data_IF_835238650688
#
_entry.id   IF_835238650688
#
_cell.length_a   1.000
_cell.length_b   1.000
_cell.length_c   1.000
_cell.angle_alpha   90.00
_cell.angle_beta   90.00
_cell.angle_gamma   90.00
#
_symmetry.space_group_name_H-M   'P 1'
#
loop_
_entity.id
_entity.type
_entity.pdbx_description
1 polymer ?
#
# COMPACT_ATOMS: atom_id res chain seq x y z
N UNK A 1 15.15 -3.60 11.55
CA UNK A 1 14.23 -3.04 10.34
C UNK A 1 13.71 -2.15 10.39
N UNK A 2 13.27 -1.31 9.11
CA UNK A 2 11.88 -0.31 9.36
C UNK A 2 11.34 -0.52 7.52
N UNK A 3 10.49 -1.08 7.26
CA UNK A 3 9.21 -1.09 6.46
C UNK A 3 8.33 -0.16 6.39
N UNK A 4 8.16 0.99 4.90
CA UNK A 4 7.02 1.71 5.02
C UNK A 4 6.48 1.54 3.74
N UNK A 5 5.01 1.52 3.46
CA UNK A 5 4.39 1.94 2.43
C UNK A 5 3.97 3.53 2.04
N UNK A 6 3.69 3.70 1.28
CA UNK A 6 3.03 5.45 0.88
C UNK A 6 2.44 5.42 -0.67
N UNK A 7 1.29 5.61 -0.62
CA UNK A 7 0.96 5.64 -2.29
C UNK A 7 1.18 7.06 -2.10
N UNK A 8 1.79 7.40 -3.50
CA UNK A 8 2.68 8.84 -3.62
C UNK A 8 1.91 9.48 -4.63
N UNK A 9 0.73 8.80 -5.69
CA UNK A 9 0.13 9.35 -6.00
C UNK A 9 0.86 10.14 -7.15
N UNK A 10 1.55 9.65 -8.29
CA UNK A 10 2.53 9.81 -9.18
C UNK A 10 4.01 10.50 -8.24
N UNK A 11 4.54 9.64 -8.73
CA UNK A 11 6.11 9.81 -8.23
C UNK A 11 7.24 10.87 -9.00
N UNK A 12 6.72 10.72 -9.95
CA UNK A 12 7.07 12.42 -11.01
C UNK A 12 7.09 13.41 -10.39
N UNK A 13 5.86 13.54 -9.46
CA UNK A 13 5.68 14.59 -9.25
C UNK A 13 6.29 14.77 -7.60
N UNK A 14 6.25 13.63 -7.22
CA UNK A 14 6.76 14.01 -5.68
C UNK A 14 7.99 13.28 -5.14
N UNK A 15 9.23 12.78 -6.60
CA UNK A 15 10.37 11.84 -6.05
C UNK A 15 11.61 12.78 -5.19
N UNK A 16 11.09 14.17 -5.10
CA UNK A 16 12.13 14.60 -3.93
C UNK A 16 11.20 14.75 -2.84
N UNK A 17 10.41 14.81 -2.60
CA UNK A 17 9.61 14.36 -1.20
C UNK A 17 9.65 13.16 -0.69
N UNK A 18 9.90 12.36 -1.32
CA UNK A 18 9.99 10.72 -1.37
C UNK A 18 11.48 10.20 -0.75
N UNK A 19 12.45 10.81 -1.63
CA UNK A 19 14.04 11.14 -1.24
C UNK A 19 14.05 11.75 0.08
N UNK A 20 13.33 13.14 0.28
CA UNK A 20 13.95 13.45 1.66
C UNK A 20 13.26 12.34 2.65
N UNK A 21 12.10 11.82 2.54
CA UNK A 21 11.42 10.99 3.26
C UNK A 21 11.95 9.85 3.97
N UNK A 22 12.85 8.95 2.71
CA UNK A 22 13.71 8.43 2.63
C UNK A 22 15.43 8.30 3.41
N UNK A 23 15.33 9.44 3.11
CA UNK A 23 16.66 10.08 4.16
C UNK A 23 16.73 9.80 5.78
N UNK A 24 15.77 10.91 5.91
CA UNK A 24 15.27 11.36 6.82
C UNK A 24 14.71 10.17 7.85
N UNK A 25 14.10 9.16 7.47
CA UNK A 25 13.43 8.35 8.07
C UNK A 25 14.18 7.52 8.82
N UNK A 26 15.52 7.21 7.20
CA UNK A 26 16.28 5.79 8.04
C UNK A 26 15.25 4.73 7.31
N UNK A 27 14.76 4.27 6.66
CA UNK A 27 13.84 3.13 5.86
C UNK A 27 14.41 2.73 5.30
N UNK A 28 14.35 1.51 5.57
CA UNK A 28 15.05 -0.21 4.55
C UNK A 28 14.25 -0.13 3.40
N UNK A 29 13.59 -0.53 3.63
CA UNK A 29 12.68 -0.75 2.28
C UNK A 29 11.29 0.07 2.46
N UNK A 30 10.73 0.51 1.28
CA UNK A 30 9.39 1.18 0.57
C UNK A 30 8.93 0.76 -0.47
N UNK A 31 7.35 0.17 0.24
CA UNK A 31 6.67 -0.24 -1.09
C UNK A 31 5.67 1.14 -1.43
N UNK A 32 5.83 1.46 -2.84
CA UNK A 32 4.89 2.52 -3.20
C UNK A 32 3.96 2.09 -4.30
N UNK A 33 2.96 3.03 -3.91
CA UNK A 33 1.42 2.73 -5.22
C UNK A 33 1.62 3.85 -6.22
N UNK A 34 0.43 4.13 -6.88
CA UNK A 34 -0.27 5.15 -7.85
C UNK A 34 1.64 6.00 -8.50
N UNK A 35 1.84 5.27 -8.93
CA UNK A 35 3.72 5.60 -9.28
C UNK A 35 3.05 6.53 -10.52
N UNK A 36 1.97 6.12 -11.66
CA UNK A 36 1.52 6.65 -12.50
C UNK A 36 2.53 7.67 -13.51
N UNK A 37 3.17 6.67 -14.11
CA UNK A 37 4.28 6.29 -15.14
C UNK A 37 4.96 5.07 -15.58
N UNK A 38 5.39 4.87 -16.65
CA UNK A 38 6.42 3.45 -17.08
C UNK A 38 7.82 3.59 -16.47
N UNK A 39 8.31 2.60 -16.91
CA UNK A 39 9.90 2.63 -16.44
C UNK A 39 10.75 3.15 -17.21
N UNK A 40 10.49 4.13 -17.97
CA UNK A 40 11.37 5.21 -18.83
C UNK A 40 10.99 6.16 -18.52
N UNK A 41 10.04 6.40 -17.40
CA UNK A 41 9.61 7.82 -16.67
C UNK A 41 9.85 8.11 -14.99
N UNK A 42 10.13 6.73 -14.78
CA UNK A 42 10.85 7.14 -13.02
C UNK A 42 11.80 7.27 -13.11
N UNK A 43 11.99 8.18 -11.54
CA UNK A 43 13.18 9.20 -11.50
C UNK A 43 14.08 7.91 -10.70
N UNK A 44 14.90 7.33 -11.24
CA UNK A 44 15.43 6.19 -10.96
C UNK A 44 17.03 6.85 -10.16
N UNK A 45 17.87 7.56 -10.79
CA UNK A 45 19.12 8.17 -10.74
C UNK A 45 18.77 8.53 -9.39
N UNK A 46 17.78 9.36 -8.63
CA UNK A 46 17.44 9.95 -7.87
C UNK A 46 17.12 8.93 -6.50
N UNK A 47 16.77 7.78 -6.74
CA UNK A 47 16.50 6.51 -5.77
C UNK A 47 18.01 5.98 -5.26
N UNK A 48 18.82 5.67 -6.65
CA UNK A 48 20.43 5.21 -6.84
C UNK A 48 21.51 6.21 -5.83
N UNK A 49 21.22 7.34 -6.50
CA UNK A 49 22.29 8.66 -5.41
C UNK A 49 21.55 8.43 -3.84
N UNK A 50 20.28 7.98 -3.44
CA UNK A 50 20.30 8.19 -1.99
C UNK A 50 20.30 6.35 -1.60
N UNK A 51 20.65 5.79 -2.68
CA UNK A 51 21.46 4.56 -1.65
C UNK A 51 20.20 3.11 -1.73
N UNK A 52 19.37 3.51 -2.98
CA UNK A 52 18.25 2.44 -3.04
C UNK A 52 18.50 1.99 -4.54
N UNK A 53 18.40 0.57 -4.65
CA UNK A 53 18.02 -0.27 -5.30
C UNK A 53 16.31 -0.09 -5.47
N UNK A 54 15.91 0.16 -7.12
CA UNK A 54 14.18 -0.12 -7.17
C UNK A 54 14.12 -0.99 -8.26
N UNK A 55 12.55 -1.76 -8.00
CA UNK A 55 12.45 -2.54 -9.00
C UNK A 55 10.65 -2.38 -9.23
N UNK A 56 9.75 -2.19 -10.24
CA UNK A 56 8.43 -1.14 -10.56
C UNK A 56 7.75 -1.95 -11.27
N UNK A 57 6.51 -2.26 -11.78
CA UNK A 57 6.04 -1.91 -12.79
C UNK A 57 4.92 -1.11 -12.85
N UNK A 58 4.76 -0.82 -13.91
CA UNK A 58 4.02 0.43 -14.61
C UNK A 58 3.40 0.56 -15.97
N UNK A 59 2.85 0.52 -16.58
CA UNK A 59 2.63 0.65 -17.86
C UNK A 59 2.07 1.70 -18.55
N UNK A 60 1.28 2.88 -18.01
CA UNK A 60 1.02 4.29 -18.07
C UNK A 60 0.44 5.43 -17.04
N UNK A 61 0.13 6.36 -17.38
CA UNK A 61 -0.44 6.95 -16.39
C UNK A 61 -1.22 6.75 -15.11
N UNK A 62 -1.65 5.45 -15.16
CA UNK A 62 -2.49 4.55 -14.33
C UNK A 62 -1.83 4.06 -13.64
N UNK A 63 -2.35 3.50 -12.12
CA UNK A 63 -1.41 2.92 -11.25
C UNK A 63 -0.48 2.90 -11.37
N UNK A 64 0.70 1.76 -10.92
CA UNK A 64 1.79 1.48 -10.89
C UNK A 64 2.54 1.33 -9.16
N UNK A 65 3.22 0.07 -9.12
CA UNK A 65 3.54 -0.27 -7.98
C UNK A 65 4.90 -0.48 -8.04
N UNK A 66 5.79 -0.16 -7.13
CA UNK A 66 6.98 0.27 -6.78
C UNK A 66 8.01 -0.48 -4.98
N UNK A 67 8.92 -1.20 -5.61
CA UNK A 67 9.66 -1.30 -3.83
C UNK A 67 11.30 -1.08 -4.26
N UNK A 68 11.56 0.08 -3.29
CA UNK A 68 12.42 0.50 -3.37
C UNK A 68 13.20 0.00 -2.02
N UNK A 69 14.87 -0.42 -1.93
CA UNK A 69 14.99 -0.62 -0.75
C UNK A 69 16.74 -0.39 -0.84
N UNK A 70 17.51 -0.40 0.39
CA UNK A 70 18.82 -0.02 0.53
C UNK A 70 19.36 -1.51 1.00
N UNK A 71 18.99 -2.41 1.25
CA UNK A 71 19.60 -4.08 1.73
C UNK A 71 19.08 -4.86 0.60
N UNK A 72 19.04 -4.65 -0.40
CA UNK A 72 18.93 -5.68 -1.86
C UNK A 72 17.91 -5.79 -2.20
N UNK A 73 17.68 -6.56 -3.35
CA UNK A 73 15.95 -6.83 -4.01
C UNK A 73 16.20 -8.16 -4.56
N UNK A 74 15.89 -9.06 -4.59
CA UNK A 74 15.92 -10.46 -5.21
C UNK A 74 14.17 -11.05 -5.41
N UNK A 75 14.29 -11.68 -6.29
CA UNK A 75 12.82 -13.02 -6.89
C UNK A 75 11.73 -11.39 -6.68
N UNK A 76 12.00 -11.00 -7.33
CA UNK A 76 10.96 -9.73 -8.07
C UNK A 76 10.02 -10.44 -8.80
N UNK A 77 8.29 -10.65 -8.60
CA UNK A 77 7.69 -11.06 -8.99
C UNK A 77 6.36 -9.65 -9.27
N UNK A 78 5.91 -9.09 -10.90
CA UNK A 78 5.11 -8.05 -11.66
C UNK A 78 3.89 -8.28 -11.06
N UNK A 79 3.78 -9.54 -11.22
CA UNK A 79 2.02 -9.56 -10.19
C UNK A 79 2.42 -10.91 -10.12
N UNK A 80 1.02 -11.85 -9.02
CA UNK A 80 1.32 -12.80 -8.58
C UNK A 80 0.26 -13.88 -9.44
N UNK A 81 0.74 -15.45 -9.23
CA UNK A 81 -0.15 -16.13 -9.79
C UNK A 81 -1.51 -16.22 -9.87
N UNK A 82 -2.47 -16.29 -10.84
CA UNK A 82 -3.85 -15.73 -10.67
C UNK A 82 -4.46 -14.69 -10.77
N UNK A 83 -3.84 -13.74 -10.60
CA UNK A 83 -3.87 -12.40 -10.37
C UNK A 83 -4.85 -11.71 -11.69
N UNK A 84 -6.64 -11.47 -11.09
CA UNK A 84 -7.28 -11.36 -11.73
C UNK A 84 -7.17 -10.01 -12.88
N UNK A 85 -7.44 -10.06 -14.20
CA UNK A 85 -7.71 -9.29 -15.12
C UNK A 85 -8.94 -8.33 -14.87
N UNK A 86 -8.77 -6.79 -15.50
CA UNK A 86 -9.65 -6.06 -15.46
C UNK A 86 -9.54 -5.23 -17.13
N UNK A 87 -10.64 -5.60 -17.76
CA UNK A 87 -10.97 -6.09 -19.37
C UNK A 87 -10.15 -6.32 -19.96
N UNK A 88 -9.43 -7.77 -20.01
CA UNK A 88 -9.03 -8.73 -20.38
C UNK A 88 -7.37 -8.35 -20.21
N UNK A 89 -7.27 -7.77 -19.43
CA UNK A 89 -5.54 -6.88 -18.90
C UNK A 89 -5.28 -6.93 -17.60
N UNK A 90 -4.09 -7.65 -17.30
CA UNK A 90 -3.64 -7.35 -15.68
C UNK A 90 -3.17 -5.96 -15.55
N UNK A 91 -3.38 -5.33 -14.35
CA UNK A 91 -3.05 -3.64 -13.95
C UNK A 91 -2.32 -3.99 -13.53
N UNK A 92 -1.32 -2.94 -13.57
CA UNK A 92 0.30 -2.76 -12.64
C UNK A 92 -0.33 -2.46 -11.11
N UNK A 93 -0.25 -3.08 -10.63
CA UNK A 93 -1.30 -3.22 -8.98
C UNK A 93 -0.53 -4.22 -7.95
N UNK A 94 0.10 -4.95 -8.69
CA UNK A 94 1.25 -5.85 -7.18
C UNK A 94 2.59 -5.83 -7.83
N UNK A 95 3.92 -5.99 -6.94
CA UNK A 95 4.73 -6.25 -7.12
C UNK A 95 5.46 -6.66 -6.00
N UNK A 96 6.05 -7.96 -5.63
CA UNK A 96 6.57 -8.98 -5.16
C UNK A 96 7.84 -8.77 -4.86
N UNK A 97 8.42 -8.45 -3.86
CA UNK A 97 9.93 -8.61 -4.03
C UNK A 97 10.44 -9.44 -2.63
N UNK A 98 11.87 -9.91 -2.39
CA UNK A 98 12.44 -10.26 -1.41
C UNK A 98 14.16 -8.98 -0.92
N UNK A 99 13.24 -8.31 0.25
CA UNK A 99 14.64 -7.68 0.67
C UNK A 99 15.64 -8.06 1.81
N UNK A 100 16.67 -8.53 1.91
CA UNK A 100 17.04 -9.40 2.96
C UNK A 100 16.46 -10.75 3.84
N UNK A 101 16.20 -10.25 4.63
CA UNK A 101 14.97 -11.39 5.52
C UNK A 101 13.41 -11.45 4.85
N UNK A 102 12.93 -9.98 4.48
CA UNK A 102 11.75 -10.00 4.20
C UNK A 102 11.25 -10.41 2.92
N UNK A 103 10.24 -10.94 2.60
CA UNK A 103 9.04 -11.07 1.46
C UNK A 103 8.53 -9.94 1.83
N UNK A 104 8.31 -8.77 0.67
CA UNK A 104 7.25 -7.96 0.63
C UNK A 104 6.55 -7.89 -0.45
N UNK A 105 5.52 -7.77 -0.71
CA UNK A 105 4.40 -6.95 -1.43
C UNK A 105 4.05 -5.85 -1.56
N UNK A 106 4.48 -4.78 -2.24
CA UNK A 106 3.48 -3.48 -2.66
C UNK A 106 2.50 -3.18 -3.53
N UNK A 107 1.15 -3.05 -2.80
CA UNK A 107 0.06 -3.67 -3.72
C UNK A 107 -1.05 -2.51 -3.77
N UNK A 108 -1.24 -2.50 -4.85
CA UNK A 108 -2.25 -1.23 -4.79
C UNK A 108 -4.22 -1.36 -5.28
N UNK A 109 -5.01 -2.14 -4.29
CA UNK A 109 -6.18 -2.60 -4.46
C UNK A 109 -6.68 -2.07 -5.39
N UNK A 110 -8.03 -2.54 -6.40
CA UNK A 110 -8.57 -1.43 -7.24
C UNK A 110 -9.48 -0.44 -6.47
N UNK A 111 -9.84 0.56 -6.60
CA UNK A 111 -10.54 1.63 -6.05
C UNK A 111 -12.21 0.76 -5.69
N UNK A 112 -12.71 0.32 -6.53
CA UNK A 112 -14.12 -0.39 -6.42
C UNK A 112 -15.10 0.83 -7.42
N UNK A 113 -14.84 2.09 -7.56
CA UNK A 113 -15.61 2.85 -8.06
C UNK A 113 -17.16 3.57 -7.37
N UNK A 114 -17.68 2.13 -7.46
CA UNK A 114 -19.30 2.09 -6.77
C UNK A 114 -19.62 0.75 -6.97
N UNK A 115 -20.02 -0.09 -5.86
CA UNK A 115 -20.92 -1.07 -5.58
C UNK A 115 -21.84 -1.72 -6.67
N UNK A 116 -21.81 -1.03 -7.45
CA UNK A 116 -22.73 -1.75 -9.22
C UNK A 116 -21.77 -1.44 -10.14
N UNK A 117 -20.26 -1.30 -10.00
CA UNK A 117 -18.88 -1.28 -11.08
C UNK A 117 -18.96 -2.50 -11.28
N UNK A 118 -18.72 -2.76 -12.32
CA UNK A 118 -18.05 -4.24 -12.77
C UNK A 118 -16.00 -4.25 -12.26
N UNK A 119 -16.03 -2.85 -11.62
CA UNK A 119 -14.40 -3.12 -11.10
C UNK A 119 -14.88 -3.06 -9.51
N UNK A 120 -15.89 -3.21 -8.95
CA UNK A 120 -16.21 -3.55 -7.72
C UNK A 120 -15.80 -5.50 -7.38
N UNK A 121 -16.47 -5.87 -8.13
CA UNK A 121 -16.12 -7.00 -8.48
C UNK A 121 -14.70 -7.32 -8.69
N UNK A 122 -13.83 -6.50 -9.46
CA UNK A 122 -12.86 -6.79 -9.41
C UNK A 122 -11.88 -6.60 -8.71
N UNK A 123 -11.82 -5.97 -7.53
CA UNK A 123 -11.43 -5.40 -6.22
C UNK A 123 -11.36 -6.53 -5.46
N UNK A 124 -13.19 -7.31 -5.03
CA UNK A 124 -12.52 -8.32 -4.20
C UNK A 124 -11.84 -9.59 -4.80
N UNK A 125 -12.26 -9.83 -6.19
CA UNK A 125 -11.65 -10.66 -6.61
C UNK A 125 -9.53 -10.90 -6.11
N UNK A 126 -9.64 -9.47 -6.69
CA UNK A 126 -7.87 -8.77 -6.50
C UNK A 126 -7.62 -9.50 -4.83
N UNK A 127 -8.24 -9.06 -4.13
CA UNK A 127 -8.03 -8.87 -2.55
C UNK A 127 -8.13 -10.48 -2.46
N UNK A 128 -8.95 -11.32 -2.78
CA UNK A 128 -9.12 -12.50 -2.08
C UNK A 128 -7.77 -13.27 -2.88
N UNK A 129 -7.57 -13.27 -4.18
CA UNK A 129 -6.14 -13.76 -5.02
C UNK A 129 -5.17 -13.49 -4.46
N UNK A 130 -5.06 -12.24 -3.96
CA UNK A 130 -3.27 -11.74 -3.27
C UNK A 130 -3.34 -12.27 -1.98
N UNK A 131 -4.41 -12.38 -1.20
CA UNK A 131 -4.45 -13.05 0.12
C UNK A 131 -4.28 -14.75 0.22
N UNK A 132 -4.61 -15.62 -1.08
CA UNK A 132 -4.78 -16.73 -1.19
C UNK A 132 -3.15 -16.91 -1.30
N UNK A 133 -2.27 -16.39 -2.11
CA UNK A 133 -1.26 -16.44 -2.89
C UNK A 133 -0.10 -16.32 -1.74
N UNK A 134 -0.16 -15.04 -0.92
CA UNK A 134 0.34 -14.50 -0.09
C UNK A 134 0.58 -15.36 0.89
N UNK A 135 -1.14 -16.21 1.75
CA UNK A 135 -0.37 -17.50 2.05
C UNK A 135 0.04 -18.94 1.84
N UNK A 136 0.63 -18.61 0.67
CA UNK A 136 1.21 -19.56 0.16
C UNK A 136 2.83 -19.70 0.40
N UNK A 137 3.35 -18.22 0.78
CA UNK A 137 4.50 -17.68 0.58
C UNK A 137 5.27 -17.45 1.92
N UNK A 138 4.05 -17.55 3.32
CA UNK A 138 4.58 -16.86 4.86
C UNK A 138 4.98 -18.37 6.06
N UNK A 139 4.88 -19.54 5.15
CA UNK A 139 5.49 -20.68 5.99
C UNK A 139 7.00 -20.12 6.27
N UNK A 140 7.45 -19.91 7.77
CA UNK A 140 8.65 -19.79 7.95
C UNK A 140 9.28 -18.13 7.83
N UNK A 141 8.59 -17.42 6.97
CA UNK A 141 9.41 -16.61 6.52
C UNK A 141 8.55 -15.12 6.92
N UNK A 142 9.46 -14.23 7.06
CA UNK A 142 9.08 -13.06 7.37
C UNK A 142 8.26 -12.17 5.84
N UNK A 143 7.04 -12.36 6.34
CA UNK A 143 6.48 -11.81 5.00
C UNK A 143 5.22 -10.62 5.03
N UNK A 144 5.34 -9.32 4.59
CA UNK A 144 4.46 -8.63 4.72
C UNK A 144 3.59 -8.16 3.06
N UNK A 145 2.26 -7.99 2.83
CA UNK A 145 1.78 -7.50 2.28
C UNK A 145 1.06 -5.81 2.31
N UNK A 146 1.05 -5.31 1.52
CA UNK A 146 1.72 -3.76 2.31
C UNK A 146 0.63 -2.58 1.00
N UNK A 147 -0.05 -1.71 1.38
CA UNK A 147 0.08 -0.79 0.47
C UNK A 147 -0.97 0.10 0.54
N UNK A 148 -1.89 0.42 -0.20
CA UNK A 148 -3.17 1.19 -0.18
C UNK A 148 -4.49 -0.09 -0.77
N UNK A 149 -5.12 -0.49 0.25
CA UNK A 149 -6.15 -1.50 0.42
C UNK A 149 -7.59 -0.81 -0.53
N UNK A 150 -7.48 0.59 -0.41
CA UNK A 150 -9.19 1.08 -0.42
C UNK A 150 -10.00 0.73 0.36
N UNK A 151 -10.14 0.31 1.50
CA UNK A 151 -11.22 -0.23 2.77
C UNK A 151 -10.78 0.24 3.87
N UNK A 152 -11.80 0.93 4.30
CA UNK A 152 -11.99 1.03 5.72
C UNK A 152 -12.57 0.03 6.32
N UNK A 153 -11.78 -0.65 7.44
CA UNK A 153 -12.58 -1.79 7.60
C UNK A 153 -13.43 -1.77 8.90
N UNK A 154 -13.11 -0.99 9.34
CA UNK A 154 -13.99 -0.19 10.89
C UNK A 154 -14.82 0.83 10.33
N UNK A 155 -15.37 1.07 11.34
CA UNK A 155 -16.29 2.67 11.46
C UNK A 155 -15.48 3.77 11.85
N UNK A 156 -14.70 3.50 12.41
CA UNK A 156 -13.88 4.46 12.59
C UNK A 156 -12.61 4.94 11.92
N UNK A 157 -12.87 4.11 11.02
CA UNK A 157 -11.47 4.15 9.71
C UNK A 157 -12.16 5.24 8.77
N UNK A 158 -13.13 5.93 9.17
CA UNK A 158 -13.58 6.80 8.10
C UNK A 158 -14.54 8.34 9.33
N UNK A 159 -14.05 9.47 8.96
CA UNK A 159 -14.31 10.51 9.67
C UNK A 159 -15.92 10.65 9.75
N UNK A 160 -16.86 9.84 8.64
CA UNK A 160 -18.69 10.05 9.61
C UNK A 160 -18.69 8.89 8.53
N UNK A 161 -18.91 7.95 9.12
CA UNK A 161 -19.56 6.64 8.49
C UNK A 161 -21.17 7.11 7.83
N UNK A 162 -21.95 7.81 8.04
CA UNK A 162 -23.02 8.21 7.24
C UNK A 162 -22.29 8.88 6.02
N UNK A 163 -21.59 9.43 6.04
CA UNK A 163 -21.28 9.67 4.31
C UNK A 163 -21.01 8.50 3.40
N UNK A 164 -20.99 7.69 4.14
CA UNK A 164 -20.32 6.54 3.26
C UNK A 164 -21.48 5.53 2.83
N UNK A 165 -22.87 6.12 3.42
CA UNK A 165 -23.68 5.05 3.15
C UNK A 165 -23.99 4.50 1.41
N UNK A 166 -23.58 3.49 1.24
CA UNK A 166 -23.95 2.69 -0.10
C UNK A 166 -22.73 3.36 -0.85
N UNK A 167 -21.34 3.72 -0.51
CA UNK A 167 -20.32 3.82 -1.16
C UNK A 167 -19.16 2.79 -1.17
N UNK A 168 -18.09 2.87 -1.55
CA UNK A 168 -17.03 1.67 -1.64
C UNK A 168 -16.54 1.70 -1.22
N UNK A 169 -15.32 1.43 0.09
CA UNK A 169 -14.81 1.24 1.17
C UNK A 169 -15.00 0.71 2.79
N UNK A 170 -16.65 0.65 2.58
CA UNK A 170 -17.18 0.72 3.58
C UNK A 170 -18.07 -0.67 3.71
N UNK A 171 -18.11 -0.96 2.93
CA UNK A 171 -19.27 -2.36 2.43
C UNK A 171 -18.67 -3.21 3.22
N UNK A 172 -19.61 -4.27 3.30
CA UNK A 172 -19.58 -5.73 4.13
C UNK A 172 -18.73 -6.40 3.14
N UNK A 173 -19.38 -6.85 1.86
CA UNK A 173 -18.05 -7.46 1.25
C UNK A 173 -16.50 -6.93 1.08
N UNK A 174 -16.66 -5.92 1.01
CA UNK A 174 -15.26 -5.16 1.06
C UNK A 174 -13.98 -5.71 2.71
N UNK A 175 -14.93 -5.72 3.31
CA UNK A 175 -14.79 -5.70 4.73
C UNK A 175 -14.05 -7.14 5.12
N UNK A 176 -14.74 -8.11 4.28
CA UNK A 176 -14.98 -9.78 4.28
C UNK A 176 -13.69 -9.83 3.87
N UNK A 177 -13.61 -9.04 2.32
CA UNK A 177 -12.18 -9.75 1.51
C UNK A 177 -10.91 -9.01 2.25
N UNK A 178 -11.03 -8.13 2.76
CA UNK A 178 -9.80 -7.46 3.91
C UNK A 178 -9.47 -8.06 4.97
N UNK A 179 -10.49 -8.58 5.71
CA UNK A 179 -10.45 -9.80 6.64
C UNK A 179 -10.14 -11.01 6.65
N UNK A 180 -10.15 -11.41 5.04
CA UNK A 180 -9.57 -12.66 4.30
C UNK A 180 -8.23 -13.09 5.03
N UNK A 181 -7.53 -11.85 4.70
CA UNK A 181 -5.85 -11.55 4.85
C UNK A 181 -5.59 -12.84 6.42
N UNK A 182 -6.35 -12.53 7.40
CA UNK A 182 -6.66 -12.66 8.74
C UNK A 182 -6.69 -14.33 8.93
N UNK A 183 -8.19 -14.47 8.29
CA UNK A 183 -8.71 -15.77 8.30
C UNK A 183 -7.33 -16.76 7.50
N UNK A 184 -6.75 -16.34 6.98
CA UNK A 184 -5.49 -17.09 6.35
C UNK A 184 -4.81 -17.13 7.03
N UNK A 185 -4.08 -16.23 8.54
CA UNK A 185 -3.29 -16.26 9.68
C UNK A 185 -2.19 -15.67 9.32
N UNK A 186 -2.47 -14.30 8.76
CA UNK A 186 -1.69 -13.04 8.60
C UNK A 186 -2.30 -11.88 9.76
N UNK A 187 -1.24 -10.95 9.88
CA UNK A 187 -1.43 -9.90 11.05
C UNK A 187 -1.32 -8.68 10.43
N UNK A 188 -2.82 -7.89 10.77
CA UNK A 188 -2.48 -6.50 10.37
C UNK A 188 -1.85 -5.83 11.81
N UNK A 189 -1.09 -5.52 11.48
CA UNK A 189 0.05 -4.90 12.99
C UNK A 189 0.21 -3.31 13.01
N UNK A 190 -0.63 -2.38 12.26
CA UNK A 190 -0.73 -1.10 12.82
C UNK A 190 -2.00 -0.98 13.49
N UNK A 191 -2.45 -1.43 13.55
CA UNK A 191 -4.28 -0.70 14.16
C UNK A 191 -3.82 -0.83 16.08
N UNK A 192 -3.20 -1.98 16.24
CA UNK A 192 -3.04 -1.88 18.17
C UNK A 192 -2.38 -0.78 18.33
N UNK A 193 -1.01 -0.32 17.54
CA UNK A 193 -0.17 0.51 18.34
C UNK A 193 -0.35 2.15 17.14
N UNK A 194 -1.00 2.37 16.34
CA UNK A 194 -1.49 3.60 15.51
C UNK A 194 -3.00 3.94 15.42
N UNK A 195 -3.58 4.97 15.41
CA UNK A 195 -5.35 4.87 14.86
C UNK A 195 -5.19 6.27 13.84
N UNK A 196 -4.34 6.88 13.32
CA UNK A 196 -4.32 7.78 12.52
C UNK A 196 -5.11 7.50 11.16
N UNK A 197 -5.41 8.36 10.51
CA UNK A 197 -6.08 8.40 9.28
C UNK A 197 -4.96 8.44 8.41
N UNK A 198 -5.13 7.61 7.06
CA UNK A 198 -3.61 7.52 6.29
C UNK A 198 -3.99 7.87 4.87
N UNK A 199 -5.43 8.82 4.37
CA UNK A 199 -5.53 9.46 3.55
C UNK A 199 -6.66 10.75 3.82
N UNK A 200 -6.30 11.69 2.69
CA UNK A 200 -7.32 13.34 2.79
C UNK A 200 -7.55 13.61 1.26
N UNK A 201 -8.74 13.44 1.28
CA UNK A 201 -8.58 14.07 -0.41
C UNK A 201 -8.65 15.66 -0.44
N UNK A 202 -8.03 15.93 -1.51
CA UNK A 202 -7.68 17.67 -1.57
C UNK A 202 -8.74 18.19 -1.69
N UNK A 203 -9.67 17.44 -1.93
CA UNK A 203 -10.93 19.31 -2.01
C UNK A 203 -11.94 19.00 -0.32
N UNK A 204 -12.36 20.04 -0.46
CA UNK A 204 -13.64 20.49 0.46
C UNK A 204 -12.50 20.63 1.57
N UNK A 205 -11.54 21.21 1.94
CA UNK A 205 -10.83 21.29 3.18
C UNK A 205 -10.13 20.48 3.94
N UNK A 206 -10.36 18.76 3.19
CA UNK A 206 -10.54 17.46 4.05
C UNK A 206 -9.78 17.78 5.31
N UNK A 207 -8.05 17.47 4.65
CA UNK A 207 -7.23 17.30 5.60
C UNK A 207 -7.33 18.42 6.89
N UNK A 208 -7.66 19.93 6.91
CA UNK A 208 -7.51 20.38 7.75
C UNK A 208 -8.54 20.40 8.82
N UNK A 209 -9.59 19.99 8.46
CA UNK A 209 -11.26 19.37 9.17
C UNK A 209 -10.42 18.05 10.05
N UNK A 210 -9.63 17.40 9.44
CA UNK A 210 -9.43 15.91 9.31
C UNK A 210 -10.43 15.10 9.21
N UNK A 211 -11.04 15.05 8.09
CA UNK A 211 -12.11 14.79 7.54
C UNK A 211 -10.89 13.41 6.42
N UNK A 212 -10.69 12.24 7.16
CA UNK A 212 -9.92 11.42 6.63
C UNK A 212 -10.52 10.14 6.60
N UNK A 213 -9.63 8.88 5.79
CA UNK A 213 -9.85 7.94 6.16
C UNK A 213 -8.41 6.78 6.47
N UNK A 214 -8.48 5.57 7.00
CA UNK A 214 -7.51 4.65 7.20
C UNK A 214 -7.58 3.75 6.01
N UNK A 215 -7.30 3.49 4.87
CA UNK A 215 -6.98 2.64 4.07
C UNK A 215 -5.37 2.26 3.87
N UNK A 216 -4.87 2.49 4.41
CA UNK A 216 -2.97 1.95 3.76
C UNK A 216 -3.06 1.05 5.41
N UNK A 217 -2.36 -0.34 4.53
CA UNK A 217 -2.59 -1.05 6.06
C UNK A 217 -0.94 -1.87 5.71
N UNK A 218 -0.72 -2.56 6.75
CA UNK A 218 0.50 -3.59 6.75
C UNK A 218 -0.01 -5.06 7.23
N UNK A 219 0.00 -5.57 6.27
CA UNK A 219 -0.27 -7.22 7.04
C UNK A 219 1.00 -8.21 7.07
N UNK A 220 1.00 -8.62 8.21
CA UNK A 220 2.52 -9.50 8.47
C UNK A 220 2.24 -11.34 8.94
N UNK A 221 3.25 -12.26 8.25
CA UNK A 221 3.19 -13.30 8.81
C UNK A 221 3.53 -13.34 10.32
N UNK A 222 2.87 -14.49 10.59
CA UNK A 222 2.92 -14.58 12.59
C UNK A 222 4.18 -14.41 12.28
N UNK A 223 5.40 -15.23 11.52
CA UNK A 223 6.95 -15.05 11.97
C UNK A 223 7.81 -12.86 12.06
N UNK A 224 6.93 -12.44 10.63
CA UNK A 224 7.15 -10.73 11.06
C UNK A 224 6.19 -10.37 11.72
N UNK A 225 4.81 -10.92 12.26
CA UNK A 225 4.05 -10.09 13.19
C UNK A 225 4.65 -10.00 14.78
N UNK A 226 5.14 -11.05 15.15
CA UNK A 226 5.94 -11.28 16.49
C UNK A 226 7.57 -10.84 16.19
N UNK A 227 8.17 -10.11 15.16
CA UNK A 227 9.21 -8.97 15.16
C UNK A 227 8.37 -7.41 15.41
N UNK A 228 7.44 -7.34 15.31
CA UNK A 228 7.10 -5.85 15.16
C UNK A 228 7.23 -4.64 16.61
N UNK A 229 8.11 -4.05 16.10
CA UNK A 229 8.52 -3.73 17.79
C UNK A 229 7.79 -2.06 18.00
N UNK A 230 7.29 -1.72 16.50
CA UNK A 230 6.58 -0.27 16.05
C UNK A 230 5.75 0.16 15.35
N UNK A 231 4.86 1.33 15.39
CA UNK A 231 4.31 1.49 14.28
C UNK A 231 4.17 2.64 14.09
N UNK A 232 3.99 3.43 12.94
CA UNK A 232 3.83 5.19 12.80
C UNK A 232 3.38 5.32 11.42
N UNK A 233 2.45 6.50 11.90
CA UNK A 233 1.95 7.05 10.38
C UNK A 233 2.46 8.65 10.51
N UNK A 234 2.95 8.46 9.19
CA UNK A 234 3.44 9.96 9.20
C UNK A 234 2.80 11.17 8.18
N UNK A 235 1.86 11.53 9.55
CA UNK A 235 0.97 12.24 9.23
C UNK A 235 1.05 13.81 8.36
N UNK A 236 2.74 14.28 8.48
CA UNK A 236 3.38 15.42 8.63
C UNK A 236 3.56 15.50 6.80
N UNK A 237 3.40 14.36 6.10
CA UNK A 237 3.46 14.47 4.77
C UNK A 237 3.00 14.69 4.04
N UNK A 238 1.37 15.12 4.28
CA UNK A 238 0.00 15.29 3.83
C UNK A 238 0.61 17.07 4.26
N UNK A 239 1.55 17.45 4.65
CA UNK A 239 1.88 19.15 4.54
C UNK A 239 2.28 19.59 3.61
N UNK A 240 2.21 20.93 3.02
CA UNK A 240 2.87 21.69 2.20
C UNK A 240 2.62 21.78 0.67
N UNK A 241 3.10 22.09 0.13
CA UNK A 241 3.13 22.25 -1.70
C UNK A 241 3.37 20.93 -2.24
N UNK A 242 2.47 20.15 -3.07
CA UNK A 242 2.97 18.90 -3.63
C UNK A 242 2.93 17.94 -2.74
N UNK A 243 2.54 17.96 -1.49
CA UNK A 243 1.89 16.12 -0.85
C UNK A 243 0.78 15.21 -1.80
N UNK A 244 1.22 14.30 -1.33
CA UNK A 244 0.19 13.39 -1.87
C UNK A 244 -0.89 13.41 -1.16
N UNK A 245 -2.18 12.74 -1.60
CA UNK A 245 -3.24 12.47 -0.64
C UNK A 245 -3.24 11.47 0.62
N UNK A 246 -2.24 10.79 0.22
CA UNK A 246 -1.91 9.70 1.25
C UNK A 246 -0.76 10.29 2.15
N UNK A 247 -0.51 9.22 3.63
CA UNK A 247 0.81 9.85 4.04
C UNK A 247 1.58 7.93 4.35
N UNK A 248 3.07 8.28 4.48
CA UNK A 248 3.36 6.94 4.76
C UNK A 248 2.97 5.99 6.12
N UNK A 249 3.05 4.71 6.22
CA UNK A 249 2.62 3.68 6.86
C UNK A 249 3.88 2.84 7.55
N UNK A 250 4.60 3.04 8.67
CA UNK A 250 5.71 2.56 8.77
C UNK A 250 5.55 1.38 10.03
N UNK A 251 6.71 0.63 9.79
CA UNK A 251 6.95 -0.38 11.13
C UNK A 251 8.49 -0.75 11.38
N UNK A 252 8.87 -0.61 12.49
CA UNK A 252 9.72 -1.57 12.68
C UNK A 252 9.75 -2.84 13.67
N UNK A 253 10.64 -3.27 13.32
CA UNK A 253 10.92 -5.07 13.05
C UNK A 253 12.17 -5.23 13.37
#
# INVERSE_FOLDING_TARGET
MRLATWNVNSIRARHERVIDFLNRGDIDVLAMQELKCKPDQFPLEAFKEAGYEVEMVGYNQWNGVAIASRIGIDEVETSFPGQPTFRDKIEARAIGATCGPLRVWSTYIPHGRSLTDPHYQYKLEFMRGLADHAATQMEGRQLAVVGDFNVAPFDEDVWDISVFEGATHVSEPERDAFNYFAKLGMEEVTRERVTNYTYWDYQKLRFPKNEGMRIDFIYASPALARAVTGAQIDRDERKGKGASDHVPVIIDF
#
